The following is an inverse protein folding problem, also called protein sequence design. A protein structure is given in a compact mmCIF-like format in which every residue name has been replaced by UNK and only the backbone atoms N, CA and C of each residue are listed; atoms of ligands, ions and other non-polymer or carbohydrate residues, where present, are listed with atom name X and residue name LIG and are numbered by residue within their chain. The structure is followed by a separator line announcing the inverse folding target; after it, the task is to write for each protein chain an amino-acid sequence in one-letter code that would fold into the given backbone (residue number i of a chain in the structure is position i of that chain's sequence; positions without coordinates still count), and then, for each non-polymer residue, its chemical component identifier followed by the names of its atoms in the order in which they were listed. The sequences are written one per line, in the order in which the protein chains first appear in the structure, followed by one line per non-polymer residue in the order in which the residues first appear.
data_IF_212199765840
#
_entry.id   IF_212199765840
#
_cell.length_a   1.000
_cell.length_b   1.000
_cell.length_c   1.000
_cell.angle_alpha   90.00
_cell.angle_beta   90.00
_cell.angle_gamma   90.00
#
_symmetry.space_group_name_H-M   'P 1'
#
loop_
_entity.id
_entity.type
_entity.pdbx_description
1 polymer ?
#
# COMPACT_ATOMS: atom_id res chain seq x y z
N UNK A 1 -34.74 -13.44 45.17
CA UNK A 1 -33.79 -14.49 44.12
C UNK A 1 -33.49 -13.36 42.63
N UNK A 2 -32.37 -12.84 42.42
CA UNK A 2 -31.70 -12.65 41.36
C UNK A 2 -31.61 -13.85 40.45
N UNK A 3 -32.14 -13.51 39.35
CA UNK A 3 -32.08 -14.65 37.89
C UNK A 3 -30.28 -13.68 37.11
N UNK A 4 -30.00 -13.84 37.11
CA UNK A 4 -28.22 -13.76 35.94
C UNK A 4 -28.77 -14.85 34.90
N UNK A 5 -29.27 -14.09 34.07
CA UNK A 5 -29.52 -14.45 32.37
C UNK A 5 -27.84 -14.77 31.94
N UNK A 6 -27.41 -16.08 32.69
CA UNK A 6 -26.39 -16.19 31.81
C UNK A 6 -26.72 -16.72 30.41
N UNK A 7 -26.51 -15.99 29.65
CA UNK A 7 -26.62 -16.62 27.84
C UNK A 7 -25.48 -17.77 27.53
N UNK A 8 -26.04 -18.87 27.08
CA UNK A 8 -25.23 -19.98 26.85
C UNK A 8 -24.02 -19.72 25.90
N UNK A 9 -23.09 -19.51 26.00
CA UNK A 9 -21.52 -19.31 24.87
C UNK A 9 -21.67 -20.42 23.92
N UNK A 10 -21.84 -19.75 22.63
CA UNK A 10 -21.45 -21.10 21.33
C UNK A 10 -20.69 -21.74 21.96
N UNK A 11 -20.49 -22.98 22.20
CA UNK A 11 -19.71 -24.25 21.98
C UNK A 11 -19.24 -24.90 20.90
N UNK A 12 -19.65 -24.50 20.25
CA UNK A 12 -18.87 -24.75 18.47
C UNK A 12 -18.03 -23.69 18.47
N UNK A 13 -16.42 -24.66 18.28
CA UNK A 13 -15.40 -24.45 18.00
C UNK A 13 -15.49 -23.17 17.13
N UNK A 14 -15.31 -22.39 17.23
CA UNK A 14 -15.51 -20.88 16.81
C UNK A 14 -14.01 -21.01 15.84
N UNK A 15 -14.16 -20.21 14.73
CA UNK A 15 -12.96 -19.63 13.48
C UNK A 15 -11.91 -18.91 14.75
N UNK A 16 -12.18 -18.57 15.95
CA UNK A 16 -11.35 -17.62 16.94
C UNK A 16 -10.78 -18.44 18.32
N UNK A 17 -10.66 -19.75 17.67
CA UNK A 17 -9.97 -20.64 19.04
C UNK A 17 -8.73 -20.60 18.48
N UNK A 18 -7.93 -19.83 19.32
CA UNK A 18 -6.32 -20.02 18.55
C UNK A 18 -5.80 -21.47 18.25
N UNK A 19 -4.80 -21.59 17.69
CA UNK A 19 -4.32 -23.19 17.28
C UNK A 19 -3.88 -24.09 19.09
N UNK A 20 -4.45 -24.53 19.58
CA UNK A 20 -3.47 -25.04 20.43
C UNK A 20 -2.34 -25.79 19.87
N UNK A 21 -0.86 -25.15 20.18
CA UNK A 21 0.13 -25.82 20.15
C UNK A 21 0.64 -26.84 21.45
N UNK A 22 0.45 -27.81 21.49
CA UNK A 22 0.93 -28.56 22.47
C UNK A 22 2.44 -28.21 23.44
N UNK A 23 2.57 -27.64 24.31
CA UNK A 23 3.93 -26.88 25.03
C UNK A 23 4.00 -28.38 25.92
N UNK A 24 4.10 -29.61 25.19
CA UNK A 24 4.97 -30.62 25.67
C UNK A 24 5.98 -30.22 25.78
N UNK A 25 6.30 -30.31 27.58
CA UNK A 25 7.94 -30.01 27.76
C UNK A 25 8.75 -31.07 26.59
N UNK A 26 9.81 -30.60 26.09
CA UNK A 26 10.43 -31.74 24.64
C UNK A 26 12.10 -31.87 26.07
N UNK A 27 11.59 -31.86 27.22
CA UNK A 27 13.36 -32.59 28.09
C UNK A 27 13.46 -33.88 27.66
N UNK A 28 13.64 -34.42 26.34
CA UNK A 28 14.49 -35.85 25.98
C UNK A 28 15.37 -34.61 24.62
N UNK A 29 16.53 -35.04 25.19
CA UNK A 29 17.76 -35.31 23.79
C UNK A 29 17.35 -36.44 23.25
N UNK A 30 17.06 -35.81 21.78
CA UNK A 30 17.39 -36.80 20.45
C UNK A 30 18.17 -36.71 19.48
N UNK A 31 19.03 -37.69 19.12
CA UNK A 31 20.00 -37.58 18.57
C UNK A 31 20.26 -36.52 17.34
N UNK A 32 21.47 -36.07 17.27
CA UNK A 32 22.12 -35.12 16.30
C UNK A 32 21.42 -35.23 15.04
N UNK A 33 21.23 -34.30 14.68
CA UNK A 33 20.74 -34.25 13.17
C UNK A 33 22.14 -34.10 12.44
N UNK A 34 21.88 -35.36 11.53
CA UNK A 34 23.10 -35.46 10.34
C UNK A 34 22.80 -33.89 9.29
N UNK A 35 24.07 -33.71 9.38
CA UNK A 35 24.44 -32.53 8.16
C UNK A 35 23.80 -32.59 6.77
N UNK A 36 23.07 -32.73 6.18
CA UNK A 36 22.71 -32.87 4.52
C UNK A 36 23.33 -31.82 3.43
N UNK A 37 24.55 -31.45 3.80
CA UNK A 37 25.46 -30.55 2.63
C UNK A 37 26.34 -31.86 2.28
N UNK A 38 25.63 -32.78 1.05
CA UNK A 38 26.49 -33.04 -0.09
C UNK A 38 25.48 -33.37 -1.25
N UNK A 39 26.14 -32.99 -2.04
CA UNK A 39 25.64 -32.61 -3.88
C UNK A 39 26.34 -34.04 -4.04
N UNK A 40 25.35 -35.04 -5.05
CA UNK A 40 26.37 -36.28 -5.54
C UNK A 40 26.29 -35.49 -6.91
N UNK A 41 27.75 -35.56 -7.78
CA UNK A 41 27.92 -35.55 -9.35
C UNK A 41 28.24 -37.53 -9.86
N UNK A 42 28.14 -37.64 -10.53
CA UNK A 42 27.68 -38.58 -11.37
C UNK A 42 28.28 -40.26 -11.38
N UNK A 43 28.41 -41.34 -11.43
CA UNK A 43 28.89 -41.98 -11.82
C UNK A 43 28.06 -43.14 -12.55
N UNK A 44 28.42 -43.73 -13.28
CA UNK A 44 28.11 -44.59 -14.42
C UNK A 44 27.88 -46.13 -13.87
N UNK A 45 26.89 -46.96 -14.05
CA UNK A 45 26.55 -48.58 -13.95
C UNK A 45 26.00 -49.23 -13.22
N UNK A 46 25.07 -49.57 -13.80
CA UNK A 46 24.44 -51.04 -13.63
C UNK A 46 23.53 -51.59 -12.61
N UNK A 47 22.20 -51.55 -13.19
CA UNK A 47 21.06 -52.22 -12.70
C UNK A 47 21.04 -53.26 -11.80
N UNK A 48 20.33 -53.71 -11.04
CA UNK A 48 19.47 -54.94 -11.03
C UNK A 48 17.58 -54.11 -10.53
N UNK A 49 16.70 -54.67 -11.40
CA UNK A 49 15.57 -54.46 -11.25
C UNK A 49 14.63 -54.68 -9.90
N UNK A 50 13.32 -53.77 -9.64
CA UNK A 50 12.40 -53.78 -8.87
C UNK A 50 11.03 -54.50 -9.07
N UNK A 51 10.56 -55.29 -8.46
CA UNK A 51 9.27 -55.76 -8.58
C UNK A 51 7.99 -54.71 -8.67
N UNK A 52 7.05 -54.97 -9.52
CA UNK A 52 5.98 -54.81 -10.26
C UNK A 52 5.30 -54.07 -8.67
N UNK A 53 4.80 -52.78 -8.34
CA UNK A 53 3.37 -52.45 -8.13
C UNK A 53 2.58 -51.26 -9.08
N UNK A 54 1.91 -51.77 -9.79
CA UNK A 54 0.84 -51.06 -10.17
C UNK A 54 -0.07 -50.15 -9.37
N UNK A 55 -0.01 -49.22 -9.32
CA UNK A 55 -1.52 -48.40 -9.29
C UNK A 55 -1.04 -46.44 -9.68
N UNK A 56 -1.61 -46.65 -10.83
CA UNK A 56 -2.11 -45.32 -11.33
C UNK A 56 -3.10 -44.48 -10.83
N UNK A 57 -3.18 -43.24 -10.21
CA UNK A 57 -4.37 -42.19 -9.73
C UNK A 57 -3.96 -41.05 -10.07
N UNK A 58 -4.28 -41.02 -11.29
CA UNK A 58 -4.48 -39.46 -11.51
C UNK A 58 -5.64 -38.53 -11.47
N UNK A 59 -5.63 -37.20 -10.69
CA UNK A 59 -6.53 -36.56 -9.92
C UNK A 59 -7.72 -35.79 -11.20
N UNK A 60 -8.89 -36.61 -10.44
CA UNK A 60 -9.96 -36.03 -11.22
C UNK A 60 -10.03 -34.62 -11.69
N UNK A 61 -10.41 -34.15 -13.27
CA UNK A 61 -10.81 -33.00 -13.21
C UNK A 61 -12.16 -32.58 -12.75
N UNK A 62 -12.47 -31.51 -11.97
CA UNK A 62 -13.71 -31.02 -11.16
C UNK A 62 -14.10 -30.22 -12.69
N UNK A 63 -15.19 -30.64 -13.72
CA UNK A 63 -15.31 -29.28 -14.00
C UNK A 63 -16.65 -28.99 -14.05
N UNK A 64 -16.27 -27.65 -13.46
CA UNK A 64 -17.10 -26.48 -13.14
C UNK A 64 -17.83 -25.68 -13.92
N UNK A 65 -19.48 -26.23 -14.50
CA UNK A 65 -19.91 -25.72 -15.74
C UNK A 65 -20.35 -24.06 -14.95
N UNK A 66 -20.36 -23.27 -15.94
CA UNK A 66 -21.08 -22.11 -15.65
C UNK A 66 -22.37 -22.07 -15.29
N UNK A 67 -23.05 -20.70 -14.82
CA UNK A 67 -24.45 -20.94 -15.03
C UNK A 67 -24.92 -20.11 -16.53
N UNK A 68 -26.27 -20.28 -16.63
CA UNK A 68 -27.13 -19.77 -17.75
C UNK A 68 -27.22 -17.70 -17.31
N UNK A 69 -26.87 -17.24 -18.13
CA UNK A 69 -27.44 -15.68 -18.12
C UNK A 69 -28.39 -15.62 -18.69
N UNK A 70 -29.28 -14.81 -17.68
CA UNK A 70 -31.04 -14.76 -18.17
C UNK A 70 -30.79 -13.14 -18.44
N UNK A 71 -31.14 -12.45 -19.75
CA UNK A 71 -31.11 -10.94 -18.95
C UNK A 71 -33.12 -10.81 -19.08
N UNK A 72 -33.35 -10.51 -18.11
CA UNK A 72 -35.11 -9.96 -17.84
C UNK A 72 -35.05 -8.74 -18.35
N UNK A 73 -35.77 -7.87 -19.61
CA UNK A 73 -36.10 -7.09 -19.89
C UNK A 73 -36.48 -6.64 -18.66
N UNK A 74 -36.44 -5.05 -19.20
CA UNK A 74 -37.78 -3.84 -18.72
C UNK A 74 -38.45 -3.39 -20.63
N UNK A 75 -39.75 -3.45 -21.13
CA UNK A 75 -39.94 -1.96 -22.24
C UNK A 75 -39.87 -0.78 -22.03
N UNK A 76 -39.48 -0.56 -23.10
CA UNK A 76 -40.15 1.02 -23.36
C UNK A 76 -41.23 1.35 -23.61
N UNK A 77 -41.28 2.75 -22.75
CA UNK A 77 -42.72 3.80 -23.04
C UNK A 77 -41.71 5.15 -22.71
N UNK A 78 -41.85 6.09 -23.44
CA UNK A 78 -42.92 6.43 -24.30
C UNK A 78 -43.45 7.97 -23.67
N UNK A 79 -42.93 9.37 -24.64
CA UNK A 79 -43.43 10.30 -24.48
C UNK A 79 -42.56 11.23 -24.94
N UNK A 80 -42.45 11.81 -26.14
CA UNK A 80 -41.94 13.10 -26.47
C UNK A 80 -42.70 14.04 -26.09
N UNK A 81 -41.98 15.42 -25.86
CA UNK A 81 -42.09 16.59 -26.34
C UNK A 81 -41.38 17.74 -25.78
N UNK A 82 -40.85 19.13 -26.26
CA UNK A 82 -39.51 19.91 -25.69
C UNK A 82 -40.58 21.47 -26.05
N UNK A 83 -39.94 22.92 -25.92
CA UNK A 83 -39.02 23.88 -25.21
C UNK A 83 -39.55 24.99 -24.85
N UNK A 84 -38.83 26.11 -24.53
CA UNK A 84 -37.69 26.23 -24.20
C UNK A 84 -37.70 27.41 -22.97
N UNK A 85 -35.74 27.73 -22.37
CA UNK A 85 -35.75 28.53 -21.80
C UNK A 85 -34.41 28.77 -21.64
N UNK A 86 -33.58 29.43 -23.20
CA UNK A 86 -32.65 29.95 -22.96
C UNK A 86 -32.21 31.38 -22.18
N UNK A 87 -31.54 30.83 -21.42
CA UNK A 87 -31.02 31.88 -20.59
C UNK A 87 -29.36 31.28 -21.37
N UNK A 88 -28.20 32.76 -21.54
CA UNK A 88 -26.82 32.50 -21.46
C UNK A 88 -26.31 31.96 -20.27
N UNK A 89 -26.10 31.05 -20.65
CA UNK A 89 -25.07 30.38 -19.77
C UNK A 89 -23.72 30.62 -20.48
N UNK A 90 -22.71 31.55 -19.45
CA UNK A 90 -21.42 31.75 -19.31
C UNK A 90 -20.73 30.83 -19.88
N UNK A 91 -20.89 29.97 -20.98
CA UNK A 91 -19.44 28.96 -20.77
C UNK A 91 -18.71 29.39 -21.08
N UNK A 92 -17.14 29.09 -20.99
CA UNK A 92 -15.61 29.77 -21.20
C UNK A 92 -14.96 30.33 -20.08
N UNK A 93 -14.72 29.38 -19.13
CA UNK A 93 -13.10 29.61 -18.77
C UNK A 93 -13.01 27.86 -18.04
N UNK A 94 -12.93 27.01 -19.55
CA UNK A 94 -12.23 26.13 -19.09
C UNK A 94 -10.49 26.33 -18.99
N UNK A 95 -10.53 26.24 -17.85
CA UNK A 95 -8.93 26.30 -17.47
C UNK A 95 -8.78 24.90 -18.30
N UNK A 96 -8.38 24.47 -19.03
CA UNK A 96 -7.15 23.66 -19.61
C UNK A 96 -6.32 23.30 -18.41
N UNK A 97 -6.77 22.46 -17.60
CA UNK A 97 -6.03 21.64 -16.61
C UNK A 97 -4.66 20.86 -17.22
N UNK A 98 -3.90 21.56 -17.75
CA UNK A 98 -2.66 20.84 -18.06
C UNK A 98 -3.05 19.63 -16.99
N UNK A 99 -3.21 18.37 -17.39
CA UNK A 99 -2.72 17.39 -16.75
C UNK A 99 -0.91 17.14 -16.82
N UNK A 100 -0.65 18.29 -15.68
CA UNK A 100 1.33 18.01 -15.14
C UNK A 100 1.26 17.07 -15.09
N UNK A 101 2.26 15.90 -15.92
CA UNK A 101 2.72 14.63 -15.23
C UNK A 101 2.96 15.33 -13.96
N UNK A 102 2.84 13.83 -12.71
CA UNK A 102 2.78 13.69 -11.42
C UNK A 102 4.24 13.81 -11.21
N UNK A 103 4.69 14.79 -10.90
CA UNK A 103 6.56 15.42 -11.04
C UNK A 103 7.30 14.19 -9.51
N UNK A 104 7.84 13.20 -9.70
CA UNK A 104 8.70 12.50 -8.90
C UNK A 104 9.60 13.61 -8.10
N UNK A 105 10.49 14.22 -9.06
CA UNK A 105 11.07 15.21 -8.09
C UNK A 105 10.79 16.05 -6.96
N UNK A 106 9.61 17.03 -7.44
CA UNK A 106 8.85 17.56 -6.33
C UNK A 106 8.14 16.57 -5.13
N UNK A 107 7.76 15.39 -5.71
CA UNK A 107 7.40 14.43 -4.18
C UNK A 107 8.57 14.20 -3.69
N UNK A 108 9.65 13.49 -3.97
CA UNK A 108 10.73 13.27 -3.02
C UNK A 108 11.56 14.24 -2.56
N UNK A 109 11.33 15.36 -3.04
CA UNK A 109 12.25 16.67 -2.68
C UNK A 109 11.62 16.67 -1.23
N UNK A 110 10.29 17.11 -1.21
CA UNK A 110 9.14 17.46 0.06
C UNK A 110 9.42 16.46 1.31
N UNK A 111 9.61 15.12 0.90
CA UNK A 111 9.69 13.91 1.54
C UNK A 111 10.78 13.53 2.28
N UNK A 112 12.12 14.24 1.35
CA UNK A 112 13.43 13.91 1.94
C UNK A 112 13.77 15.28 2.67
N UNK A 113 13.24 16.61 2.27
CA UNK A 113 13.58 17.70 3.41
C UNK A 113 12.77 17.44 4.57
N UNK A 114 11.47 16.89 4.68
CA UNK A 114 10.69 16.43 5.73
C UNK A 114 11.64 15.37 6.72
N UNK A 115 12.46 14.63 6.03
CA UNK A 115 13.31 13.33 6.86
C UNK A 115 14.49 14.15 7.59
N UNK A 116 15.12 15.08 6.53
CA UNK A 116 15.99 15.62 7.13
C UNK A 116 15.80 16.29 8.34
N UNK A 117 14.57 17.04 8.65
CA UNK A 117 14.09 17.92 9.10
C UNK A 117 13.64 16.69 10.78
N UNK A 118 13.24 15.70 10.50
CA UNK A 118 13.03 14.37 11.43
C UNK A 118 14.73 14.10 11.81
N UNK A 119 15.85 14.46 11.33
CA UNK A 119 17.06 13.72 11.74
C UNK A 119 17.27 14.65 12.35
N UNK A 120 17.37 15.44 13.31
CA UNK A 120 17.23 16.72 14.06
C UNK A 120 16.87 16.37 15.34
N UNK A 121 16.01 15.64 15.51
CA UNK A 121 15.62 15.64 16.56
C UNK A 121 14.87 14.16 17.22
N UNK A 122 15.11 12.99 16.04
CA UNK A 122 14.77 12.10 16.57
C UNK A 122 15.92 10.94 16.38
N UNK A 123 15.82 9.70 16.85
CA UNK A 123 16.80 8.54 16.46
C UNK A 123 17.12 8.30 15.10
N UNK A 124 18.49 7.94 14.80
CA UNK A 124 19.29 7.78 13.50
C UNK A 124 18.51 6.66 12.79
N UNK A 125 18.03 5.79 13.64
CA UNK A 125 17.69 4.24 13.31
C UNK A 125 16.05 4.07 12.71
N UNK A 126 15.42 5.54 12.76
CA UNK A 126 14.15 5.45 12.60
C UNK A 126 14.51 6.31 11.07
N UNK A 127 15.00 7.41 11.46
CA UNK A 127 15.35 8.01 9.99
C UNK A 127 16.02 7.41 8.72
N UNK A 128 16.65 6.07 9.17
CA UNK A 128 17.49 5.16 8.18
C UNK A 128 16.79 4.18 7.60
N UNK A 129 15.39 3.59 8.85
CA UNK A 129 14.27 2.76 7.86
C UNK A 129 13.56 3.95 7.50
N UNK A 130 12.96 5.00 7.33
CA UNK A 130 12.28 5.77 6.40
C UNK A 130 12.87 6.28 5.21
N UNK A 131 13.84 6.16 5.53
CA UNK A 131 15.35 6.92 4.22
C UNK A 131 14.94 5.53 3.02
N UNK A 132 14.86 4.39 3.64
CA UNK A 132 15.01 3.37 3.01
C UNK A 132 13.88 3.01 2.19
N UNK A 133 12.75 3.33 3.11
CA UNK A 133 11.38 2.85 2.39
C UNK A 133 11.10 4.15 1.20
N UNK A 134 11.23 5.25 1.20
CA UNK A 134 11.56 6.46 0.41
C UNK A 134 12.45 5.74 -0.73
N UNK A 135 13.39 5.64 -0.71
CA UNK A 135 13.93 5.16 -2.03
C UNK A 135 13.10 3.40 -2.59
N UNK A 136 12.45 2.55 -2.10
CA UNK A 136 11.44 1.58 -2.66
C UNK A 136 10.23 2.89 -3.53
N UNK A 137 10.22 3.69 -2.77
CA UNK A 137 8.61 5.01 -3.56
C UNK A 137 9.48 5.27 -4.79
N UNK A 138 10.63 5.64 -4.61
CA UNK A 138 11.08 6.57 -6.12
C UNK A 138 11.44 4.93 -6.97
N UNK A 139 12.02 4.39 -6.29
CA UNK A 139 12.26 2.68 -7.59
C UNK A 139 10.60 2.50 -8.20
N UNK A 140 9.52 2.23 -7.31
CA UNK A 140 8.39 1.64 -7.56
C UNK A 140 8.11 2.92 -8.61
N UNK A 141 7.80 4.47 -8.50
CA UNK A 141 7.51 5.24 -9.39
C UNK A 141 8.62 5.40 -10.88
N UNK A 142 9.63 5.48 -10.97
CA UNK A 142 10.78 5.28 -12.55
C UNK A 142 10.83 3.83 -12.69
N UNK A 143 10.26 2.87 -11.94
CA UNK A 143 10.12 1.50 -12.86
C UNK A 143 8.49 1.80 -13.33
N UNK A 144 7.33 2.19 -13.51
CA UNK A 144 6.17 2.47 -13.77
C UNK A 144 5.10 1.70 -13.16
N UNK A 145 5.46 1.49 -11.47
CA UNK A 145 4.61 0.24 -11.04
C UNK A 145 3.78 1.46 -10.24
N UNK A 146 3.45 2.05 -10.43
CA UNK A 146 2.23 3.27 -9.28
C UNK A 146 1.55 3.75 -10.37
N UNK A 147 0.17 3.43 -10.15
CA UNK A 147 -0.86 3.72 -11.52
C UNK A 147 -0.98 5.27 -11.21
N UNK A 148 -1.28 5.98 -11.97
CA UNK A 148 -1.67 7.29 -12.24
C UNK A 148 -2.32 8.24 -10.89
N UNK A 149 -3.85 7.12 -10.02
CA UNK A 149 -4.43 7.66 -9.08
C UNK A 149 -3.35 7.56 -8.03
N UNK A 150 -2.46 6.51 -8.12
CA UNK A 150 -1.72 6.28 -6.69
C UNK A 150 -0.22 8.00 -7.02
N UNK A 151 -0.03 7.93 -8.31
CA UNK A 151 1.21 9.62 -8.14
C UNK A 151 0.30 10.77 -7.35
N UNK A 152 -1.13 10.89 -8.56
CA UNK A 152 -1.22 12.03 -7.74
C UNK A 152 -1.82 12.60 -6.57
N UNK A 153 -2.14 11.24 -5.59
CA UNK A 153 -2.62 11.07 -4.52
C UNK A 153 -0.79 11.39 -3.97
N UNK A 154 -0.32 11.06 -4.31
CA UNK A 154 1.22 10.93 -3.60
C UNK A 154 2.22 12.50 -3.79
N UNK A 155 1.30 13.42 -4.65
CA UNK A 155 1.56 15.07 -4.99
C UNK A 155 0.60 15.60 -4.01
N UNK A 156 -0.62 15.17 -3.60
CA UNK A 156 -1.54 15.89 -2.91
C UNK A 156 -1.08 15.51 -1.06
N UNK A 157 -0.68 14.24 -0.89
CA UNK A 157 0.33 14.05 0.53
C UNK A 157 1.47 14.44 0.27
N UNK A 158 2.53 15.10 -0.29
CA UNK A 158 3.08 15.74 -0.12
C UNK A 158 3.44 17.26 0.03
N UNK A 159 2.46 17.84 -0.55
CA UNK A 159 1.59 19.13 -0.41
C UNK A 159 1.26 19.37 0.95
N UNK A 160 0.31 18.27 1.31
CA UNK A 160 -0.50 18.52 2.87
C UNK A 160 1.25 18.17 4.19
N UNK A 161 1.66 17.68 4.00
CA UNK A 161 2.75 17.33 4.39
C UNK A 161 3.90 18.69 4.68
N UNK A 162 4.05 19.35 3.48
CA UNK A 162 4.67 20.54 3.40
C UNK A 162 4.02 21.38 3.99
N UNK A 163 2.65 21.34 3.81
CA UNK A 163 1.59 22.78 4.34
C UNK A 163 1.56 22.55 6.03
N UNK A 164 1.91 21.35 6.33
CA UNK A 164 1.60 21.02 7.57
C UNK A 164 0.15 20.23 8.28
N UNK A 165 -0.45 19.68 7.16
CA UNK A 165 -1.87 19.16 7.20
C UNK A 165 -2.13 17.85 7.19
N UNK A 166 -1.11 17.50 8.83
CA UNK A 166 -1.29 16.12 8.83
C UNK A 166 -2.43 15.47 9.21
N UNK A 167 -3.60 16.03 9.52
CA UNK A 167 -4.98 14.46 9.48
C UNK A 167 -5.39 14.61 7.63
N UNK A 168 -4.68 15.41 7.40
CA UNK A 168 -5.09 15.62 5.43
C UNK A 168 -4.49 14.08 4.99
N UNK A 169 -3.30 14.69 5.27
CA UNK A 169 -1.75 13.48 4.80
C UNK A 169 -2.32 12.24 5.23
N UNK A 170 -2.70 12.04 6.51
CA UNK A 170 -2.91 10.54 7.15
C UNK A 170 -4.67 9.80 6.69
N UNK A 171 -5.33 10.96 5.63
CA UNK A 171 -6.42 10.59 5.40
C UNK A 171 -5.92 10.44 4.15
N UNK A 172 -5.14 10.76 3.26
CA UNK A 172 -5.10 10.23 1.75
C UNK A 172 -3.94 9.44 2.17
N UNK A 173 -3.19 9.07 2.96
CA UNK A 173 -2.43 7.63 3.39
C UNK A 173 -3.56 6.42 3.44
N UNK A 174 -4.60 6.75 4.69
CA UNK A 174 -5.59 5.75 4.58
C UNK A 174 -6.42 5.56 3.23
N UNK A 175 -6.78 6.29 2.49
CA UNK A 175 -7.31 6.33 1.15
C UNK A 175 -6.37 5.52 0.27
N UNK A 176 -5.18 5.50 0.23
CA UNK A 176 -4.41 5.13 -0.67
C UNK A 176 -4.03 3.39 -0.43
N UNK A 177 -4.42 3.04 0.97
CA UNK A 177 -4.41 1.62 1.97
C UNK A 177 -5.48 0.96 1.35
N UNK A 178 -6.69 1.75 0.98
CA UNK A 178 -8.03 1.23 1.11
C UNK A 178 -8.08 1.05 -0.39
N UNK A 179 -7.60 1.71 -1.23
CA UNK A 179 -7.99 1.38 -2.96
C UNK A 179 -6.66 0.83 -3.37
N UNK A 180 -5.33 1.04 -3.00
CA UNK A 180 -4.14 0.75 -3.58
C UNK A 180 -3.30 0.39 -2.79
N UNK A 181 -3.41 -0.87 -2.04
CA UNK A 181 -2.53 -1.73 -1.09
C UNK A 181 -1.64 -2.38 -1.43
N UNK A 182 -1.51 -3.02 -2.48
CA UNK A 182 -0.47 -3.92 -3.70
C UNK A 182 0.03 -2.86 -4.24
N UNK A 183 0.12 -1.53 -4.48
CA UNK A 183 1.64 -1.03 -5.08
C UNK A 183 1.87 0.11 -3.90
N UNK A 184 1.09 0.46 -2.74
CA UNK A 184 1.99 1.26 -1.82
C UNK A 184 2.34 0.36 -0.51
N UNK A 185 1.75 -0.67 -0.03
CA UNK A 185 1.92 -1.71 1.18
C UNK A 185 3.46 -1.38 1.71
N UNK A 186 4.99 -2.23 0.50
CA UNK A 186 5.96 -1.65 0.88
C UNK A 186 6.83 -0.62 1.02
N UNK A 187 6.18 0.18 0.89
CA UNK A 187 7.04 1.72 1.61
C UNK A 187 6.10 3.00 1.95
N UNK A 188 4.78 2.32 2.03
CA UNK A 188 4.13 3.35 2.54
C UNK A 188 3.88 3.73 4.59
N UNK A 189 4.46 2.82 5.01
CA UNK A 189 4.76 2.38 6.34
C UNK A 189 6.04 3.94 6.69
N UNK A 190 7.02 3.67 5.88
CA UNK A 190 7.79 5.22 6.40
C UNK A 190 6.79 6.20 6.06
N UNK A 191 6.15 6.28 4.86
CA UNK A 191 5.72 7.90 4.61
C UNK A 191 4.48 8.25 6.31
N UNK A 192 3.50 6.90 6.47
CA UNK A 192 3.18 7.18 7.86
C UNK A 192 3.88 7.35 9.02
N UNK A 193 5.15 6.61 9.03
CA UNK A 193 5.70 6.85 9.96
C UNK A 193 6.40 8.46 9.84
N UNK A 194 6.97 8.82 8.81
CA UNK A 194 7.54 10.55 8.36
C UNK A 194 6.10 11.21 8.74
N UNK A 195 5.01 11.19 8.53
CA UNK A 195 3.55 11.86 8.74
C UNK A 195 3.67 12.26 10.34
N UNK A 196 3.84 10.89 11.26
CA UNK A 196 3.53 10.96 12.72
C UNK A 196 4.65 11.35 13.29
N UNK A 197 5.97 11.64 12.69
CA UNK A 197 7.56 12.07 13.08
C UNK A 197 7.30 13.78 13.00
N UNK A 198 6.86 14.37 11.65
CA UNK A 198 6.92 15.49 11.41
C UNK A 198 5.72 16.29 12.09
N UNK A 199 4.62 15.77 12.69
CA UNK A 199 3.64 16.50 13.50
C UNK A 199 4.14 16.31 14.62
N UNK A 200 5.03 15.75 15.46
CA UNK A 200 5.59 15.49 16.56
C UNK A 200 6.76 16.53 16.70
N UNK A 201 7.32 16.65 15.46
CA UNK A 201 8.75 18.49 15.47
C UNK A 201 8.01 19.75 15.93
N UNK A 202 8.55 20.57 16.58
CA UNK A 202 8.43 22.28 16.66
C UNK A 202 8.57 22.34 15.18
N UNK A 203 6.86 23.19 15.32
CA UNK A 203 7.05 24.11 13.74
C UNK A 203 8.40 24.84 13.13
N UNK A 204 9.29 25.73 13.89
CA UNK A 204 10.41 26.09 14.05
C UNK A 204 11.27 24.83 12.86
N UNK A 205 11.19 23.57 13.43
CA UNK A 205 12.59 23.10 12.72
C UNK A 205 11.66 22.51 11.30
N UNK A 206 10.73 22.91 11.05
CA UNK A 206 9.89 22.29 9.75
C UNK A 206 9.54 23.50 8.87
N UNK A 207 9.92 24.75 9.35
CA UNK A 207 9.82 26.19 8.00
C UNK A 207 10.93 25.38 7.15
N UNK A 208 11.85 25.33 6.83
CA UNK A 208 12.64 24.60 5.71
C UNK A 208 11.64 23.98 4.69
N UNK A 209 10.78 23.22 5.26
CA UNK A 209 9.95 22.47 4.53
C UNK A 209 8.45 23.77 3.71
N UNK A 210 8.83 24.59 4.21
CA UNK A 210 7.35 26.16 4.09
C UNK A 210 8.20 26.80 2.50
N UNK A 211 9.58 27.08 2.85
CA UNK A 211 10.46 27.66 1.79
C UNK A 211 10.94 26.66 0.88
N UNK A 212 9.96 26.89 0.11
CA UNK A 212 10.09 25.99 -1.51
C UNK A 212 9.50 27.85 -2.43
N UNK A 213 10.18 28.70 -2.10
CA UNK A 213 9.86 30.03 -2.65
C UNK A 213 11.17 30.40 -3.67
N UNK A 214 11.31 31.29 -4.64
CA UNK A 214 12.35 31.38 -5.55
C UNK A 214 13.51 32.28 -4.86
N UNK A 215 14.34 32.59 -4.68
CA UNK A 215 15.04 33.68 -4.12
C UNK A 215 14.66 35.19 -4.70
N UNK A 216 13.79 35.72 -4.02
CA UNK A 216 13.95 37.06 -3.86
C UNK A 216 15.02 38.21 -4.51
N UNK A 217 14.78 38.43 -6.03
CA UNK A 217 15.91 39.22 -6.28
C UNK A 217 16.53 40.67 -5.89
N UNK A 218 17.86 40.90 -5.64
CA UNK A 218 18.06 42.05 -4.89
C UNK A 218 18.07 42.85 -6.45
N UNK A 219 17.27 44.13 -6.64
CA UNK A 219 17.10 44.99 -7.48
C UNK A 219 17.96 46.70 -7.26
N UNK A 220 19.37 46.43 -6.93
CA UNK A 220 19.57 48.23 -7.04
C UNK A 220 21.31 47.64 -7.17
N UNK A 221 21.56 48.03 -7.99
CA UNK A 221 22.44 49.76 -8.17
C UNK A 221 22.90 49.91 -9.24
N UNK A 222 22.58 50.88 -9.48
CA UNK A 222 22.17 52.43 -11.27
C UNK A 222 24.10 52.77 -10.30
N UNK A 223 24.68 52.99 -11.24
CA UNK A 223 25.72 53.85 -11.70
C UNK A 223 26.43 53.86 -13.17
#
# INVERSE_FOLDING_TARGET
MENVYVKPGNQERGWNDPPQFSYSHQVTHGPQRKLLNKRPSPASGVLPTPPNSSNTAAPPMCGVAPPPLTPARPPADGVATPPPHAGPMKSQRGASSSQSEPELETVMLVLNKALDACRRAIKDQVCNDVAKRLRLLEESWRTDKLSLPVRRRMVLLASDVQAGRWDSADDLHRSLMVDHVTEVSQWMVGVKRLIAETRQLSPELLEPLHSVGPPVQDPDHQS
#
